data_IF_149499070072
#
_entry.id   IF_149499070072
#
_cell.length_a   1.000
_cell.length_b   1.000
_cell.length_c   1.000
_cell.angle_alpha   90.00
_cell.angle_beta   90.00
_cell.angle_gamma   90.00
#
_symmetry.space_group_name_H-M   'P 1'
#
loop_
_entity.id
_entity.type
_entity.pdbx_description
1 polymer ?
#
# COMPACT_ATOMS: atom_id res chain seq x y z
N UNK A 1 -8.51 1.33 -24.97
CA UNK A 1 -8.31 0.16 -25.65
C UNK A 1 -7.90 -0.42 -24.54
N UNK A 2 -9.50 -1.80 -23.93
CA UNK A 2 -8.97 -2.52 -22.40
C UNK A 2 -7.61 -3.44 -22.88
N UNK A 3 -7.46 -3.52 -21.90
CA UNK A 3 -6.50 -4.97 -21.43
C UNK A 3 -6.70 -5.66 -20.95
N UNK A 4 -6.27 -7.53 -21.60
CA UNK A 4 -6.93 -8.88 -20.51
C UNK A 4 -7.20 -8.63 -19.49
N UNK A 5 -8.11 -9.03 -18.66
CA UNK A 5 -8.23 -9.49 -17.09
C UNK A 5 -7.79 -11.16 -17.67
N UNK A 6 -6.01 -11.20 -17.18
CA UNK A 6 -5.85 -12.66 -16.65
C UNK A 6 -4.86 -12.69 -15.45
N UNK A 7 -5.02 -13.95 -14.56
CA UNK A 7 -4.48 -13.80 -13.25
C UNK A 7 -2.79 -13.53 -13.81
N UNK A 8 -2.04 -12.45 -13.07
CA UNK A 8 -1.01 -11.95 -13.47
C UNK A 8 0.06 -12.40 -12.31
N UNK A 9 1.78 -13.14 -12.96
CA UNK A 9 2.12 -13.90 -12.08
C UNK A 9 3.45 -13.42 -11.51
N UNK A 10 3.47 -12.36 -10.20
CA UNK A 10 4.82 -11.85 -10.24
C UNK A 10 5.74 -12.32 -9.53
N UNK A 11 6.96 -12.51 -9.75
CA UNK A 11 8.09 -13.04 -9.46
C UNK A 11 9.22 -12.19 -9.16
N UNK A 12 10.01 -12.11 -8.26
CA UNK A 12 11.07 -11.30 -7.42
C UNK A 12 12.22 -12.43 -7.60
N UNK A 13 13.30 -11.53 -8.47
CA UNK A 13 14.48 -12.02 -8.81
C UNK A 13 15.66 -11.74 -7.53
N UNK A 14 15.87 -10.58 -7.05
CA UNK A 14 16.47 -10.41 -6.16
C UNK A 14 15.71 -9.27 -5.08
N UNK A 15 16.32 -9.63 -3.54
CA UNK A 15 15.94 -8.59 -2.23
C UNK A 15 17.08 -7.97 -1.80
N UNK A 16 16.68 -6.39 -1.72
CA UNK A 16 17.28 -5.14 -1.00
C UNK A 16 17.86 -5.79 0.27
N UNK A 17 19.13 -6.10 0.56
CA UNK A 17 19.84 -6.29 2.46
C UNK A 17 19.50 -5.25 3.47
N UNK A 18 18.58 -4.18 2.82
CA UNK A 18 18.38 -3.56 4.58
C UNK A 18 16.74 -3.90 4.62
N UNK A 19 16.51 -5.55 4.62
CA UNK A 19 14.91 -5.68 4.87
C UNK A 19 15.09 -7.35 4.65
N UNK A 20 14.24 -7.77 5.72
CA UNK A 20 14.17 -9.54 5.27
C UNK A 20 13.16 -9.25 3.99
N UNK A 21 13.51 -10.71 3.31
CA UNK A 21 12.87 -11.35 2.08
C UNK A 21 11.37 -11.37 2.01
N UNK A 22 10.89 -12.28 3.39
CA UNK A 22 9.54 -12.37 4.21
C UNK A 22 8.91 -10.71 4.50
N UNK A 23 9.34 -10.03 5.05
CA UNK A 23 8.84 -8.76 4.60
C UNK A 23 9.06 -7.93 3.06
N UNK A 24 9.96 -7.88 2.72
CA UNK A 24 9.63 -7.37 1.13
C UNK A 24 8.33 -8.34 0.82
N UNK A 25 8.73 -9.62 0.98
CA UNK A 25 7.59 -10.26 0.07
C UNK A 25 5.69 -9.55 0.64
N UNK A 26 5.48 -9.47 1.90
CA UNK A 26 4.95 -8.69 1.71
C UNK A 26 4.06 -7.73 1.86
N UNK A 27 5.23 -6.73 1.69
CA UNK A 27 5.10 -5.49 1.51
C UNK A 27 4.67 -5.56 -0.41
N UNK A 28 5.29 -6.24 -1.10
CA UNK A 28 4.76 -6.12 -2.70
C UNK A 28 3.52 -6.98 -3.00
N UNK A 29 3.26 -7.71 -2.23
CA UNK A 29 1.62 -8.20 -2.27
C UNK A 29 0.74 -7.32 -1.53
N UNK A 30 0.94 -6.51 -0.84
CA UNK A 30 0.02 -5.47 -0.24
C UNK A 30 -0.40 -4.22 -1.92
N UNK A 31 1.07 -3.80 -2.00
CA UNK A 31 1.28 -3.15 -2.89
C UNK A 31 0.41 -3.86 -4.22
N UNK A 32 0.78 -5.02 -4.64
CA UNK A 32 -0.64 -5.38 -5.79
C UNK A 32 -1.67 -5.38 -5.28
N UNK A 33 -2.46 -5.89 -4.01
CA UNK A 33 -3.53 -5.47 -3.48
C UNK A 33 -4.10 -4.76 -3.75
N UNK A 34 -3.48 -3.05 -3.83
CA UNK A 34 -4.40 -1.78 -3.62
C UNK A 34 -4.76 -1.84 -5.16
N UNK A 35 -4.28 -2.43 -6.17
CA UNK A 35 -4.81 -2.71 -7.54
C UNK A 35 -6.10 -3.19 -8.03
N UNK A 36 -5.66 -4.83 -7.05
CA UNK A 36 -6.92 -5.84 -7.11
C UNK A 36 -7.52 -5.49 -6.41
N UNK A 37 -7.75 -4.30 -4.98
CA UNK A 37 -9.35 -4.04 -4.49
C UNK A 37 -10.07 -3.26 -5.07
N UNK A 38 -10.13 -2.55 -6.76
CA UNK A 38 -10.40 -2.01 -7.24
C UNK A 38 -10.78 -2.40 -8.38
N UNK A 39 -10.21 -3.70 -9.01
CA UNK A 39 -10.30 -3.93 -10.69
C UNK A 39 -10.95 -5.67 -10.28
N UNK A 40 -11.03 -6.23 -11.20
CA UNK A 40 -11.09 -7.88 -11.44
C UNK A 40 -9.30 -8.17 -11.53
N UNK A 41 -8.39 -7.32 -11.25
CA UNK A 41 -7.38 -8.54 -11.50
C UNK A 41 -6.94 -9.27 -10.39
N UNK A 42 -6.26 -10.02 -10.48
CA UNK A 42 -5.89 -11.07 -9.15
C UNK A 42 -4.50 -11.21 -9.49
N UNK A 43 -3.52 -11.72 -8.31
CA UNK A 43 -2.11 -12.11 -9.08
C UNK A 43 -1.97 -13.03 -7.61
N UNK A 44 -0.51 -14.07 -8.44
CA UNK A 44 -0.08 -15.10 -7.35
C UNK A 44 1.30 -15.16 -7.84
N UNK A 45 2.05 -14.81 -6.82
CA UNK A 45 3.25 -15.08 -6.61
C UNK A 45 3.56 -16.43 -7.48
N UNK A 46 5.02 -16.43 -8.03
CA UNK A 46 5.44 -17.83 -8.74
C UNK A 46 6.99 -17.51 -8.17
N UNK A 47 7.70 -19.12 -8.47
CA UNK A 47 8.78 -19.34 -8.35
C UNK A 47 9.41 -19.63 -10.02
N UNK A 48 8.84 -19.95 -10.99
CA UNK A 48 9.44 -20.27 -12.62
C UNK A 48 9.31 -19.14 -13.62
N UNK A 49 10.39 -19.75 -14.33
CA UNK A 49 10.23 -19.03 -15.75
C UNK A 49 9.77 -17.98 -16.50
N UNK A 50 7.88 -18.48 -16.16
CA UNK A 50 6.35 -17.93 -16.56
C UNK A 50 5.99 -16.66 -16.05
N UNK A 51 7.09 -16.06 -15.60
CA UNK A 51 6.30 -14.68 -14.77
C UNK A 51 6.01 -13.57 -15.71
N UNK A 52 4.75 -13.04 -15.49
CA UNK A 52 4.28 -12.13 -16.31
C UNK A 52 4.72 -10.10 -15.33
N UNK A 53 5.23 -10.70 -14.57
CA UNK A 53 5.78 -9.25 -13.56
C UNK A 53 7.20 -9.68 -13.14
N UNK A 54 8.36 -9.31 -13.35
CA UNK A 54 9.65 -9.96 -12.39
C UNK A 54 9.94 -8.36 -12.21
N UNK A 55 10.59 -8.68 -10.84
CA UNK A 55 10.75 -7.77 -9.81
C UNK A 55 12.56 -7.74 -9.34
N UNK A 56 13.03 -6.82 -9.18
CA UNK A 56 14.26 -6.86 -9.58
C UNK A 56 14.69 -5.79 -8.69
N UNK A 57 15.94 -5.76 -7.47
CA UNK A 57 16.51 -4.73 -6.89
C UNK A 57 17.91 -4.84 -7.16
N UNK A 58 18.12 -3.94 -8.36
CA UNK A 58 19.68 -3.30 -9.23
C UNK A 58 20.23 -2.04 -8.66
N UNK A 59 21.64 -2.14 -8.91
CA UNK A 59 22.10 -1.01 -8.70
C UNK A 59 22.90 -0.40 -10.19
N UNK A 60 22.88 0.66 -10.23
CA UNK A 60 23.62 1.52 -11.08
C UNK A 60 23.09 0.81 -12.74
N UNK A 61 23.99 0.65 -13.61
CA UNK A 61 24.16 -0.30 -14.44
C UNK A 61 23.52 -1.89 -14.50
N UNK A 62 22.38 -2.39 -14.97
CA UNK A 62 21.89 -3.26 -14.85
C UNK A 62 20.81 -4.12 -16.37
N UNK A 63 21.24 -3.77 -17.75
CA UNK A 63 21.40 -3.99 -18.59
C UNK A 63 19.82 -3.60 -19.03
N UNK A 64 19.07 -2.75 -19.28
CA UNK A 64 18.22 -1.67 -19.71
C UNK A 64 18.27 -0.97 -20.30
N UNK A 65 19.73 -0.15 -20.51
CA UNK A 65 20.43 0.64 -20.60
C UNK A 65 19.48 2.15 -19.93
N UNK A 66 18.80 1.81 -18.71
CA UNK A 66 18.26 3.15 -17.96
C UNK A 66 19.25 2.94 -16.25
N UNK A 67 20.47 3.24 -16.00
CA UNK A 67 21.06 2.78 -15.22
C UNK A 67 20.40 3.83 -13.59
N UNK A 68 20.27 3.64 -12.81
CA UNK A 68 19.97 3.79 -11.33
C UNK A 68 21.60 5.07 -10.83
N UNK A 69 20.90 6.25 -10.17
CA UNK A 69 21.96 7.03 -9.74
C UNK A 69 22.81 6.84 -8.53
N UNK A 70 21.74 5.84 -7.56
CA UNK A 70 22.56 5.59 -6.35
C UNK A 70 21.69 6.23 -5.28
N UNK A 71 21.59 6.60 -4.05
CA UNK A 71 21.02 7.04 -2.93
C UNK A 71 20.44 8.70 -3.58
N UNK A 72 18.81 8.68 -3.88
CA UNK A 72 17.73 9.33 -4.10
C UNK A 72 18.02 9.63 -5.58
N UNK A 73 17.28 10.52 -6.21
CA UNK A 73 16.99 10.20 -7.37
C UNK A 73 15.80 9.56 -7.94
N UNK A 74 16.74 8.51 -8.90
CA UNK A 74 15.19 7.63 -9.82
C UNK A 74 15.45 6.15 -8.39
N UNK A 75 14.37 5.93 -7.85
CA UNK A 75 13.86 5.21 -6.86
C UNK A 75 13.90 3.92 -7.52
N UNK A 76 13.21 3.89 -8.79
CA UNK A 76 12.88 2.61 -9.27
C UNK A 76 12.37 3.13 -10.95
N UNK A 77 11.84 1.97 -11.69
CA UNK A 77 11.16 2.33 -13.26
C UNK A 77 10.66 0.85 -13.45
N UNK A 78 9.37 1.05 -14.41
CA UNK A 78 8.80 -0.08 -14.66
C UNK A 78 8.47 0.01 -15.96
N UNK A 79 8.11 -1.32 -17.11
CA UNK A 79 8.44 -1.17 -18.22
C UNK A 79 6.87 -1.55 -18.59
N UNK A 80 5.56 -0.85 -19.17
CA UNK A 80 4.59 -0.89 -19.94
C UNK A 80 4.40 -1.87 -20.86
N UNK A 81 3.03 -2.35 -20.32
CA UNK A 81 2.29 -3.71 -21.15
C UNK A 81 2.65 -3.25 -22.87
N UNK A 82 3.04 -4.30 -23.06
CA UNK A 82 3.40 -4.41 -25.19
C UNK A 82 4.54 -3.30 -25.40
N UNK A 83 5.47 -3.50 -24.55
CA UNK A 83 6.55 -3.05 -24.84
C UNK A 83 8.00 -4.57 -24.78
N UNK A 84 8.92 -4.25 -25.31
CA UNK A 84 9.92 -5.45 -25.47
C UNK A 84 10.32 -5.60 -23.80
N UNK A 85 10.08 -5.38 -23.07
CA UNK A 85 10.36 -5.78 -21.41
C UNK A 85 9.60 -5.71 -20.70
N UNK A 86 8.49 -5.78 -21.26
CA UNK A 86 7.08 -5.75 -20.40
C UNK A 86 6.67 -6.51 -19.39
N UNK A 87 6.28 -5.82 -17.93
CA UNK A 87 6.25 -6.44 -16.70
C UNK A 87 7.71 -6.25 -16.08
N UNK A 88 8.40 -6.03 -16.23
CA UNK A 88 10.04 -6.17 -15.92
C UNK A 88 9.80 -4.64 -14.59
N UNK A 89 10.19 -4.36 -13.35
CA UNK A 89 9.86 -3.62 -12.26
C UNK A 89 11.49 -4.01 -12.23
N UNK A 90 12.42 -2.58 -12.13
CA UNK A 90 13.66 -2.47 -10.99
C UNK A 90 13.28 -1.40 -9.85
N UNK A 91 13.73 -2.02 -8.83
CA UNK A 91 13.97 -0.76 -7.78
C UNK A 91 15.31 -0.46 -7.47
N UNK A 92 15.81 0.84 -7.08
CA UNK A 92 17.58 1.02 -7.15
C UNK A 92 17.96 0.60 -5.37
N UNK A 93 18.57 -0.58 -5.47
CA UNK A 93 19.40 -1.46 -4.50
C UNK A 93 20.09 -0.34 -3.23
N UNK A 94 20.34 1.02 -4.07
CA UNK A 94 21.19 1.92 -2.84
C UNK A 94 19.92 2.45 -2.70
N UNK A 95 18.60 2.69 -2.58
CA UNK A 95 17.95 3.11 -1.21
C UNK A 95 17.74 2.50 -0.39
N UNK A 96 17.28 3.94 0.57
CA UNK A 96 17.14 3.63 2.07
C UNK A 96 16.17 2.90 2.46
N UNK A 97 15.34 1.93 1.79
CA UNK A 97 14.22 1.45 1.59
C UNK A 97 13.58 0.84 3.28
N UNK A 98 12.40 1.49 3.82
CA UNK A 98 11.73 1.37 4.86
C UNK A 98 10.48 1.08 4.33
N UNK A 99 8.85 0.59 5.51
CA UNK A 99 7.79 0.55 5.36
C UNK A 99 6.90 1.14 6.39
N UNK A 100 6.13 1.98 5.60
CA UNK A 100 5.28 2.43 6.58
C UNK A 100 5.79 3.86 6.99
N UNK A 101 6.98 4.61 6.29
CA UNK A 101 7.23 5.77 7.62
C UNK A 101 7.90 6.51 6.70
N UNK A 102 8.77 7.67 6.78
CA UNK A 102 8.88 8.60 6.25
C UNK A 102 10.57 8.87 6.42
N UNK A 103 11.49 7.63 7.40
CA UNK A 103 12.49 7.46 7.47
C UNK A 103 13.53 6.88 6.46
N UNK A 104 13.07 6.68 5.65
CA UNK A 104 13.68 6.27 4.23
C UNK A 104 13.16 6.21 3.12
N UNK A 105 13.27 5.71 1.97
CA UNK A 105 12.45 5.62 0.96
C UNK A 105 11.21 4.47 1.28
N UNK A 106 9.89 4.71 1.29
CA UNK A 106 9.00 3.86 1.57
C UNK A 106 8.60 2.25 -0.09
N UNK A 107 8.87 1.56 0.54
CA UNK A 107 8.60 0.56 -0.43
C UNK A 107 7.31 0.02 -1.05
N UNK A 108 6.37 0.65 0.26
CA UNK A 108 5.09 -0.26 -0.27
C UNK A 108 4.59 1.13 -1.39
N UNK A 109 4.70 2.50 -1.17
CA UNK A 109 4.12 3.38 -2.33
C UNK A 109 5.08 3.25 -3.56
N UNK A 110 6.72 3.02 -3.21
CA UNK A 110 7.32 3.06 -5.22
C UNK A 110 6.60 2.21 -5.45
N UNK A 111 6.50 0.61 -4.84
CA UNK A 111 6.14 -0.72 -5.59
C UNK A 111 4.56 -0.82 -5.79
N UNK A 112 3.74 0.48 -5.61
CA UNK A 112 2.26 0.32 -5.85
C UNK A 112 2.31 1.59 -6.91
N UNK A 113 3.07 2.11 -7.14
CA UNK A 113 3.19 3.09 -8.26
C UNK A 113 3.60 2.30 -9.26
N UNK A 114 4.92 1.42 -9.23
CA UNK A 114 5.20 0.84 -10.81
C UNK A 114 4.89 0.10 -10.81
N UNK A 115 3.60 -0.72 -10.03
CA UNK A 115 2.80 -1.79 -10.70
C UNK A 115 1.48 -0.96 -11.27
N UNK A 116 1.65 0.23 -10.90
CA UNK A 116 0.58 1.06 -12.23
C UNK A 116 1.19 1.13 -13.30
N UNK A 117 2.72 1.42 -13.57
CA UNK A 117 2.94 1.36 -14.78
C UNK A 117 3.19 0.10 -15.46
N UNK A 118 3.24 -0.75 -14.52
CA UNK A 118 3.12 -2.63 -15.56
C UNK A 118 1.81 -3.08 -15.73
N UNK A 119 1.04 -1.98 -14.64
CA UNK A 119 -0.55 -2.41 -15.38
C UNK A 119 -1.23 -1.22 -16.08
N UNK A 120 -0.05 -0.20 -17.05
CA UNK A 120 -0.28 0.39 -18.11
C UNK A 120 -1.02 1.99 -17.54
N UNK A 121 -0.73 2.21 -16.42
CA UNK A 121 -0.84 4.14 -15.83
C UNK A 121 0.16 4.69 -16.32
N UNK A 122 -0.11 6.06 -16.96
CA UNK A 122 0.92 6.84 -16.68
C UNK A 122 0.88 7.69 -15.78
N UNK A 123 1.75 8.87 -15.59
CA UNK A 123 1.56 9.22 -14.35
C UNK A 123 0.35 10.43 -14.57
N UNK A 124 0.21 10.48 -13.08
CA UNK A 124 -0.78 11.67 -13.08
C UNK A 124 -0.14 12.79 -13.06
N UNK A 125 -0.97 14.01 -13.29
CA UNK A 125 -0.76 15.58 -12.70
C UNK A 125 -1.25 15.66 -11.16
N UNK A 126 -2.65 14.82 -11.24
CA UNK A 126 -3.14 15.15 -9.76
C UNK A 126 -2.44 15.51 -8.40
N UNK A 127 -1.81 15.93 -7.74
CA UNK A 127 -1.43 16.40 -6.74
C UNK A 127 -2.02 15.23 -5.74
N UNK A 128 -1.01 14.39 -5.18
CA UNK A 128 -1.37 13.25 -4.29
C UNK A 128 -1.98 12.07 -4.74
N UNK A 129 -1.82 12.37 -5.61
CA UNK A 129 -2.61 10.75 -6.71
C UNK A 129 -1.41 9.41 -6.61
N UNK A 130 -1.37 8.48 -6.01
CA UNK A 130 -0.22 7.36 -6.02
C UNK A 130 0.70 7.71 -7.66
N UNK A 131 0.01 7.48 -8.73
CA UNK A 131 0.56 8.13 -10.03
C UNK A 131 1.57 9.28 -10.23
N UNK A 132 1.34 10.14 -9.44
CA UNK A 132 1.77 11.17 -9.22
C UNK A 132 3.76 11.22 -9.66
N UNK A 133 4.48 11.56 -10.73
CA UNK A 133 5.93 11.54 -10.71
C UNK A 133 6.64 11.91 -9.76
N UNK A 134 6.62 12.45 -8.59
CA UNK A 134 7.21 12.85 -7.57
C UNK A 134 6.81 11.97 -6.39
N UNK A 135 7.55 11.03 -5.66
CA UNK A 135 7.63 10.48 -4.00
C UNK A 135 6.79 11.17 -3.87
N UNK A 136 5.89 10.75 -2.84
CA UNK A 136 5.15 11.78 -1.91
C UNK A 136 4.63 10.42 -0.15
N UNK A 137 5.02 10.83 0.77
CA UNK A 137 4.60 9.70 1.36
C UNK A 137 3.34 9.67 2.02
N UNK A 138 2.48 8.68 2.55
CA UNK A 138 1.47 8.61 2.51
C UNK A 138 0.61 7.45 3.42
N UNK A 139 0.48 7.13 4.41
CA UNK A 139 0.25 6.15 5.51
C UNK A 139 -1.21 6.81 6.27
N UNK A 140 -2.21 5.49 5.80
CA UNK A 140 -2.13 4.18 5.35
C UNK A 140 -1.99 5.02 3.52
N UNK A 141 -1.61 3.91 2.61
CA UNK A 141 -1.69 4.12 1.17
C UNK A 141 -3.00 4.33 0.84
N UNK A 142 -3.20 5.28 0.39
CA UNK A 142 -4.88 5.52 -0.84
C UNK A 142 -4.71 5.93 -1.92
N UNK A 143 -5.21 4.92 -2.84
CA UNK A 143 -5.60 5.69 -4.60
C UNK A 143 -6.30 6.55 -4.05
N UNK A 144 -5.98 7.58 -5.13
CA UNK A 144 -6.96 8.81 -5.34
C UNK A 144 -8.09 8.11 -6.45
N UNK A 145 -8.71 9.12 -6.41
CA UNK A 145 -9.83 8.72 -7.60
C UNK A 145 -9.33 8.65 -8.89
N UNK A 146 -8.23 9.58 -8.96
CA UNK A 146 -7.84 9.86 -10.53
C UNK A 146 -7.27 8.46 -10.94
N UNK A 147 -6.54 8.11 -9.90
CA UNK A 147 -5.77 6.58 -10.03
C UNK A 147 -6.58 5.40 -10.04
N UNK A 148 -8.00 5.23 -9.30
CA UNK A 148 -8.84 4.47 -9.59
C UNK A 148 -9.47 4.30 -10.74
N UNK A 149 -9.71 6.08 -11.57
CA UNK A 149 -10.61 6.20 -12.80
C UNK A 149 -9.64 5.61 -13.91
N UNK A 150 -8.39 5.40 -13.89
CA UNK A 150 -7.79 5.42 -14.56
C UNK A 150 -7.55 3.98 -14.54
N UNK A 151 -7.06 2.76 -13.79
CA UNK A 151 -7.08 1.63 -13.81
C UNK A 151 -8.60 1.05 -13.98
N UNK A 152 -9.65 1.57 -13.33
CA UNK A 152 -10.53 0.62 -13.84
C UNK A 152 -11.52 1.01 -15.53
N UNK A 153 -10.50 2.26 -16.10
CA UNK A 153 -10.82 2.44 -17.33
C UNK A 153 -10.01 1.37 -18.41
N UNK A 154 -9.37 1.03 -17.65
CA UNK A 154 -8.19 -0.12 -18.40
C UNK A 154 -9.18 -1.50 -18.13
N UNK A 155 -9.35 -2.14 -16.83
CA UNK A 155 -9.29 -3.23 -16.12
C UNK A 155 -11.27 -3.42 -16.12
N UNK A 156 -11.60 -2.45 -16.29
CA UNK A 156 -13.20 -1.82 -15.35
C UNK A 156 -13.17 -2.41 -13.41
N UNK A 157 -13.95 -1.68 -13.36
CA UNK A 157 -14.42 -2.03 -11.75
C UNK A 157 -14.26 -3.24 -11.42
N UNK A 158 -13.66 -3.62 -9.90
CA UNK A 158 -14.22 -4.84 -9.21
C UNK A 158 -15.98 -5.06 -9.63
N UNK A 159 -16.33 -6.27 -9.46
CA UNK A 159 -17.60 -6.28 -9.40
C UNK A 159 -17.67 -6.49 -8.16
N UNK A 160 -17.99 -5.39 -7.29
CA UNK A 160 -18.62 -6.29 -6.06
C UNK A 160 -19.85 -6.97 -6.22
N UNK A 161 -19.54 -7.83 -5.74
CA UNK A 161 -21.27 -8.63 -5.94
C UNK A 161 -22.16 -7.85 -4.83
N UNK A 162 -23.35 -7.18 -5.32
CA UNK A 162 -23.93 -6.27 -4.26
C UNK A 162 -24.33 -7.23 -2.80
N UNK A 163 -23.64 -7.04 -1.84
CA UNK A 163 -24.19 -7.46 -0.51
C UNK A 163 -25.75 -6.37 -0.84
N UNK A 164 -26.72 -6.49 -0.98
CA UNK A 164 -28.34 -6.25 -0.82
C UNK A 164 -28.04 -7.02 0.60
N UNK A 165 -27.28 -6.51 1.44
CA UNK A 165 -27.41 -6.57 2.91
C UNK A 165 -29.35 -6.51 2.56
N UNK A 166 -30.23 -6.98 3.05
CA UNK A 166 -31.71 -7.13 3.49
C UNK A 166 -31.05 -6.50 4.82
N UNK A 167 -31.91 -5.31 5.17
CA UNK A 167 -31.64 -4.45 6.72
C UNK A 167 -32.81 -5.42 6.90
N UNK A 168 -32.51 -6.51 7.37
CA UNK A 168 -33.67 -7.25 8.68
C UNK A 168 -32.85 -7.89 9.33
N UNK A 169 -31.45 -7.90 10.33
CA UNK A 169 -31.09 -8.55 10.70
C UNK A 169 -31.09 -7.88 12.20
N UNK A 170 -31.79 -8.18 13.63
CA UNK A 170 -31.68 -7.85 15.26
C UNK A 170 -30.26 -8.21 15.56
N UNK A 171 -29.35 -7.76 14.56
CA UNK A 171 -27.67 -7.94 15.26
C UNK A 171 -27.60 -6.64 16.11
N UNK A 172 -27.13 -6.74 17.05
CA UNK A 172 -26.49 -5.85 18.59
C UNK A 172 -25.72 -4.59 18.08
N UNK A 173 -25.83 -4.13 17.70
CA UNK A 173 -25.10 -2.99 16.54
C UNK A 173 -24.38 -2.13 18.11
N UNK A 174 -23.36 -2.67 18.57
CA UNK A 174 -22.50 -1.98 19.46
C UNK A 174 -21.94 -0.80 18.67
N UNK A 175 -22.51 0.67 18.44
CA UNK A 175 -22.48 1.82 17.69
C UNK A 175 -20.75 1.62 18.17
N UNK A 176 -20.54 2.13 17.01
CA UNK A 176 -19.27 3.00 16.75
C UNK A 176 -18.88 3.64 17.73
N UNK A 177 -18.05 4.11 18.38
CA UNK A 177 -17.73 5.28 20.10
C UNK A 177 -17.57 6.37 19.37
N UNK A 178 -18.82 7.37 20.12
CA UNK A 178 -18.97 8.81 19.76
C UNK A 178 -17.47 9.56 20.33
N UNK A 179 -16.65 10.17 18.98
CA UNK A 179 -15.73 10.70 19.77
C UNK A 179 -15.47 11.75 20.73
N UNK A 180 -17.06 12.76 20.96
CA UNK A 180 -17.17 13.42 21.87
C UNK A 180 -17.52 12.61 23.40
N UNK A 181 -18.02 11.86 22.89
CA UNK A 181 -18.18 11.40 24.72
C UNK A 181 -17.91 9.77 25.06
N UNK A 182 -16.80 9.58 24.81
CA UNK A 182 -15.97 8.19 24.85
C UNK A 182 -14.54 8.74 25.74
N UNK A 183 -14.34 7.77 26.44
CA UNK A 183 -12.85 7.54 26.61
C UNK A 183 -12.03 7.05 25.58
N UNK A 184 -10.23 6.72 25.61
CA UNK A 184 -9.78 6.14 25.10
C UNK A 184 -8.59 5.30 25.86
N UNK A 185 -8.54 4.11 25.31
CA UNK A 185 -7.38 3.07 26.28
C UNK A 185 -6.22 3.32 25.32
N UNK A 186 -6.11 3.69 24.32
CA UNK A 186 -4.69 4.09 23.96
C UNK A 186 -4.70 5.30 23.34
N UNK A 187 -3.44 6.08 23.83
CA UNK A 187 -3.09 7.40 22.44
C UNK A 187 -1.52 7.21 22.06
N UNK A 188 -1.40 7.14 20.66
CA UNK A 188 -0.21 7.32 20.47
C UNK A 188 0.26 8.32 19.40
N UNK A 189 1.31 8.36 19.08
CA UNK A 189 2.13 8.68 17.97
C UNK A 189 2.28 8.13 16.44
N UNK A 190 1.63 8.19 15.82
CA UNK A 190 2.52 6.65 14.75
C UNK A 190 2.26 7.82 13.37
N UNK A 191 3.25 7.48 12.73
CA UNK A 191 4.02 8.44 11.36
C UNK A 191 3.72 9.24 11.20
N UNK A 192 3.87 10.44 12.60
CA UNK A 192 3.83 12.05 12.40
C UNK A 192 2.74 12.69 13.38
N UNK A 193 1.58 11.11 13.14
CA UNK A 193 0.12 11.36 13.05
C UNK A 193 -0.51 11.38 14.66
N UNK A 194 -1.51 11.96 15.48
CA UNK A 194 -2.01 11.51 16.54
C UNK A 194 -3.14 10.15 16.22
N UNK A 195 -3.00 9.29 16.94
CA UNK A 195 -4.30 8.09 16.63
C UNK A 195 -4.75 7.97 18.43
N UNK A 196 -5.70 8.02 18.13
CA UNK A 196 -6.74 7.35 19.56
C UNK A 196 -6.63 6.34 19.47
N UNK A 197 -7.17 5.44 20.14
CA UNK A 197 -8.03 3.86 20.18
C UNK A 197 -8.79 3.47 21.14
N UNK A 198 -10.07 2.84 20.86
CA UNK A 198 -11.16 2.43 21.56
C UNK A 198 -11.79 1.16 21.22
N UNK A 199 -11.59 0.22 22.02
CA UNK A 199 -11.90 -1.23 21.48
C UNK A 199 -11.06 -1.26 20.33
N UNK A 200 -11.72 -1.79 19.46
CA UNK A 200 -11.33 -2.39 17.91
C UNK A 200 -11.80 -1.08 17.02
N UNK A 201 -11.54 -0.01 17.42
CA UNK A 201 -11.70 1.52 16.63
C UNK A 201 -10.25 2.35 16.71
N UNK A 202 -9.99 2.91 15.96
CA UNK A 202 -9.22 4.16 15.92
C UNK A 202 -9.76 5.24 15.90
N UNK A 203 -9.13 6.98 15.97
CA UNK A 203 -9.38 8.12 15.06
C UNK A 203 -7.95 7.92 14.72
N UNK A 204 -7.67 8.86 13.78
CA UNK A 204 -6.55 9.57 13.39
C UNK A 204 -6.95 11.31 12.92
N UNK A 205 -5.77 12.15 13.64
CA UNK A 205 -5.78 13.05 13.47
C UNK A 205 -4.57 13.88 13.32
N UNK A 206 -4.93 14.49 11.89
CA UNK A 206 -3.60 15.04 11.20
C UNK A 206 -4.20 16.67 11.07
N UNK A 207 -2.62 17.56 12.36
CA UNK A 207 -2.83 19.01 11.94
C UNK A 207 -4.17 19.50 13.00
N UNK A 208 -4.25 18.51 13.96
CA UNK A 208 -5.01 18.91 14.81
C UNK A 208 -6.62 19.00 14.24
N UNK A 209 -7.03 18.03 13.17
CA UNK A 209 -7.99 18.07 12.36
C UNK A 209 -8.30 16.55 12.57
N UNK A 210 -9.20 16.18 13.07
CA UNK A 210 -9.99 14.61 12.70
C UNK A 210 -10.32 14.18 11.35
N UNK A 211 -9.46 13.33 10.97
CA UNK A 211 -10.01 13.23 9.25
C UNK A 211 -11.09 12.31 8.66
N UNK A 212 -11.80 12.76 7.92
CA UNK A 212 -12.84 12.30 7.27
C UNK A 212 -12.70 10.47 7.62
N UNK A 213 -14.25 10.03 7.63
CA UNK A 213 -14.15 8.38 7.67
C UNK A 213 -13.58 7.53 9.27
N UNK A 214 -13.83 8.27 10.28
CA UNK A 214 -13.25 8.09 11.73
C UNK A 214 -14.36 8.19 12.53
N UNK A 215 -14.57 7.38 13.81
CA UNK A 215 -13.91 6.03 13.79
C UNK A 215 -13.87 5.40 12.91
N UNK A 216 -12.91 4.14 12.52
CA UNK A 216 -12.70 3.54 11.26
C UNK A 216 -12.18 2.21 12.23
N UNK A 217 -12.34 1.05 11.95
CA UNK A 217 -11.88 -0.31 12.59
C UNK A 217 -9.89 0.01 12.56
N UNK A 218 -9.75 -0.23 13.45
CA UNK A 218 -7.97 -0.27 13.56
C UNK A 218 -7.49 -0.99 12.45
N UNK A 219 -8.05 -2.32 12.09
CA UNK A 219 -7.47 -3.46 11.53
C UNK A 219 -7.49 -3.10 10.10
N UNK A 220 -7.94 -2.04 9.56
CA UNK A 220 -7.74 -1.21 7.92
C UNK A 220 -6.24 -0.56 8.06
N UNK A 221 -5.68 0.09 9.30
CA UNK A 221 -3.95 0.44 9.50
C UNK A 221 -3.41 -0.81 9.48
N UNK A 222 -3.77 -1.31 10.53
CA UNK A 222 -2.40 -2.49 11.21
C UNK A 222 -3.43 -4.14 10.63
N UNK A 223 -2.81 -4.68 10.06
CA UNK A 223 -2.99 -5.70 9.76
C UNK A 223 -2.44 -6.40 10.70
N UNK A 224 -3.86 -7.67 11.52
CA UNK A 224 -3.54 -8.67 12.58
C UNK A 224 -3.50 -7.92 14.03
N UNK A 225 -3.53 -6.23 14.18
CA UNK A 225 -4.03 -5.94 15.35
C UNK A 225 -4.62 -6.44 16.38
N UNK A 226 -4.42 -6.51 17.46
CA UNK A 226 -5.56 -6.58 18.68
C UNK A 226 -6.56 -6.04 18.95
N UNK A 227 -7.73 -6.50 19.49
CA UNK A 227 -9.09 -6.23 19.77
C UNK A 227 -9.38 -5.24 20.52
N UNK A 228 -8.12 -5.12 21.78
CA UNK A 228 -8.49 -4.60 22.71
C UNK A 228 -6.89 -3.92 23.24
N UNK A 229 -6.81 -2.94 22.50
CA UNK A 229 -5.30 -2.45 22.39
C UNK A 229 -5.56 -1.36 24.07
N UNK A 230 -4.43 -1.71 25.15
CA UNK A 230 -4.14 -0.85 26.18
C UNK A 230 -3.21 0.15 26.15
N UNK A 231 -2.50 -0.13 25.03
CA UNK A 231 -1.35 0.64 24.42
C UNK A 231 -0.26 0.61 23.15
N UNK A 232 0.03 1.58 22.11
CA UNK A 232 0.68 2.03 21.57
C UNK A 232 1.68 2.95 21.15
N UNK A 233 2.80 2.26 20.60
CA UNK A 233 3.82 3.12 20.62
C UNK A 233 4.64 2.68 19.72
N UNK A 234 5.27 4.14 18.40
CA UNK A 234 6.01 3.88 17.87
C UNK A 234 7.45 3.89 17.67
N UNK A 235 8.37 3.03 17.11
CA UNK A 235 9.84 2.84 17.76
C UNK A 235 10.52 3.94 16.77
N UNK A 236 12.10 4.14 17.38
CA UNK A 236 12.88 4.95 16.36
C UNK A 236 13.49 4.70 15.31
N UNK A 237 13.10 2.87 14.88
CA UNK A 237 13.00 2.13 13.55
C UNK A 237 11.88 2.41 12.96
N UNK A 238 10.98 3.20 13.28
CA UNK A 238 9.54 2.99 12.61
C UNK A 238 8.82 1.70 12.64
N UNK A 239 8.78 0.78 14.04
CA UNK A 239 8.13 -0.27 13.65
C UNK A 239 6.77 -0.02 14.89
N UNK A 240 5.34 -0.18 14.67
CA UNK A 240 4.69 0.17 15.59
C UNK A 240 4.23 -1.16 16.48
N UNK A 241 3.91 -0.85 17.59
CA UNK A 241 3.70 -1.78 18.60
C UNK A 241 2.43 -1.79 19.50
N UNK A 242 1.62 -2.84 19.34
CA UNK A 242 0.32 -2.79 19.83
C UNK A 242 0.55 -3.60 21.08
N UNK A 243 0.04 -3.15 22.21
CA UNK A 243 -0.08 -4.17 23.34
C UNK A 243 -1.55 -4.23 23.96
N UNK A 244 -1.84 -5.36 24.34
CA UNK A 244 -3.29 -6.19 24.26
C UNK A 244 -3.46 -5.22 25.95
N UNK A 245 -4.51 -4.92 26.11
CA UNK A 245 -5.52 -4.82 27.33
C UNK A 245 -5.82 -5.69 27.77
N UNK A 246 -5.67 -6.09 29.20
CA UNK A 246 -6.34 -7.43 29.80
C UNK A 246 -7.23 -6.87 30.23
#
# INVERSE_FOLDING_TARGET
MKLHIIPLKPQIQRFPWQMREDKVKRVLQEALKVWSDVTPLTFTEVISQEADIVIDFARYWHGDNLPFDGPGGILAHAFFPRTHREGDIHFDYDESWTVGNELGTDLLQVAAHEFGHVLGLQHSLEPGALMSPFYSFSYPLQLSEDDKKGIQYLYGPRLQASVQIPTETNEIITSAPDSCHTDFDAVSVIRGELFFFKASYAWRIREGRLQAGYPALASRHWRGIPENIGAAYEDKKGNIWFFEGG
#
